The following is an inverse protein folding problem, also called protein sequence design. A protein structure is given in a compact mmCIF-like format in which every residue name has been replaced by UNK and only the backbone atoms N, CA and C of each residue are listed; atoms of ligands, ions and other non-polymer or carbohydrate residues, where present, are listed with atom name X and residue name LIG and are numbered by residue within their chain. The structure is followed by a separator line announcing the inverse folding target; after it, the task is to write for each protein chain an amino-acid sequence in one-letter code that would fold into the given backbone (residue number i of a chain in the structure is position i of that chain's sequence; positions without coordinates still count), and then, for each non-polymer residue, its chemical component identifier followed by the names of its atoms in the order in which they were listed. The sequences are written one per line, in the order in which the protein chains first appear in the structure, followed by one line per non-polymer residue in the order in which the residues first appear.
data_IF_966174092133
#
_entry.id   IF_966174092133
#
_cell.length_a   1.000
_cell.length_b   1.000
_cell.length_c   1.000
_cell.angle_alpha   90.00
_cell.angle_beta   90.00
_cell.angle_gamma   90.00
#
_symmetry.space_group_name_H-M   'P 1'
#
loop_
_entity.id
_entity.type
_entity.pdbx_description
1 polymer ?
#
# COMPACT_ATOMS: atom_id res chain seq x y z
N UNK A 1 31.07 -55.23 12.69
CA UNK A 1 31.59 -55.27 11.32
C UNK A 1 31.61 -54.37 10.46
N UNK A 2 32.40 -53.42 10.03
CA UNK A 2 32.97 -53.71 8.99
C UNK A 2 31.73 -54.65 7.54
N UNK A 3 32.50 -53.48 6.12
CA UNK A 3 33.35 -52.56 5.35
C UNK A 3 32.88 -51.81 4.80
N UNK A 4 32.72 -50.77 4.02
CA UNK A 4 34.27 -50.63 4.04
C UNK A 4 35.42 -50.63 2.67
N UNK A 5 35.05 -49.44 1.76
CA UNK A 5 35.85 -50.01 0.29
C UNK A 5 35.01 -48.92 -0.56
N UNK A 6 36.43 -47.82 -1.17
CA UNK A 6 38.19 -48.22 -1.34
C UNK A 6 38.12 -48.21 -3.13
N UNK A 7 38.00 -47.91 -4.12
CA UNK A 7 39.64 -46.57 -3.90
C UNK A 7 39.37 -45.80 -5.61
N UNK A 8 40.20 -45.17 -6.21
CA UNK A 8 41.28 -43.93 -5.60
C UNK A 8 40.92 -42.55 -6.68
N UNK A 9 40.89 -41.74 -6.11
CA UNK A 9 41.60 -40.10 -6.69
C UNK A 9 41.74 -40.35 -8.70
N UNK A 10 41.49 -39.28 -8.99
CA UNK A 10 42.42 -37.90 -9.75
C UNK A 10 42.44 -36.69 -9.60
N UNK A 11 43.40 -35.95 -10.01
CA UNK A 11 43.29 -34.69 -9.79
C UNK A 11 43.67 -33.78 -11.53
N UNK A 12 43.32 -32.23 -11.42
CA UNK A 12 43.47 -30.84 -12.29
C UNK A 12 43.40 -30.07 -12.32
N UNK A 13 43.62 -29.16 -11.46
CA UNK A 13 43.79 -27.35 -11.74
C UNK A 13 42.81 -26.72 -12.01
N UNK A 14 42.84 -25.41 -11.16
CA UNK A 14 41.54 -24.39 -11.29
C UNK A 14 41.83 -23.56 -12.26
N UNK A 15 41.21 -22.62 -12.80
CA UNK A 15 40.83 -21.67 -13.35
C UNK A 15 40.11 -20.53 -13.79
N UNK A 16 40.22 -19.56 -13.54
CA UNK A 16 39.61 -17.49 -14.02
C UNK A 16 38.49 -17.28 -13.14
N UNK A 17 38.66 -16.78 -12.49
CA UNK A 17 37.90 -15.76 -12.04
C UNK A 17 37.59 -14.41 -13.25
N UNK A 18 36.64 -13.65 -13.43
CA UNK A 18 36.04 -12.80 -14.51
C UNK A 18 35.83 -11.25 -13.74
N UNK A 19 37.01 -10.73 -13.75
CA UNK A 19 37.69 -9.57 -12.88
C UNK A 19 36.77 -8.14 -14.53
N UNK A 20 35.71 -7.80 -13.94
CA UNK A 20 34.82 -6.82 -14.99
C UNK A 20 35.61 -5.15 -14.20
N UNK A 21 36.14 -4.73 -15.18
CA UNK A 21 36.80 -3.42 -15.42
C UNK A 21 35.71 -2.03 -15.79
N UNK A 22 35.62 -1.24 -15.19
CA UNK A 22 34.48 -0.23 -15.46
C UNK A 22 34.68 0.47 -16.70
N UNK A 23 34.54 0.89 -17.56
CA UNK A 23 35.62 1.89 -18.56
C UNK A 23 34.82 3.05 -18.77
N UNK A 24 35.78 4.20 -18.68
CA UNK A 24 35.66 5.87 -18.32
C UNK A 24 35.12 5.96 -19.82
N UNK A 25 33.88 6.21 -20.12
CA UNK A 25 33.67 7.17 -21.33
C UNK A 25 32.77 8.20 -20.84
N UNK A 26 33.28 9.79 -21.41
CA UNK A 26 32.56 10.89 -21.39
C UNK A 26 31.82 10.70 -22.13
N UNK A 27 30.76 11.42 -22.03
CA UNK A 27 29.61 12.17 -22.85
C UNK A 27 28.84 13.05 -22.26
N UNK A 28 29.18 14.04 -23.29
CA UNK A 28 28.54 15.40 -23.05
C UNK A 28 27.15 16.61 -23.91
N UNK A 29 26.45 16.92 -23.91
CA UNK A 29 25.61 17.65 -24.46
C UNK A 29 24.66 16.52 -25.05
N UNK A 30 23.29 16.63 -24.97
CA UNK A 30 22.63 17.63 -25.10
C UNK A 30 21.39 18.39 -24.06
N UNK A 31 21.35 19.63 -23.47
CA UNK A 31 20.18 20.32 -23.25
C UNK A 31 19.07 20.62 -24.57
N UNK A 32 18.07 20.59 -24.48
CA UNK A 32 17.09 21.01 -25.73
C UNK A 32 15.90 21.56 -24.97
N UNK A 33 15.49 23.09 -25.50
CA UNK A 33 15.33 24.04 -24.83
C UNK A 33 13.70 24.14 -24.72
N UNK A 34 12.90 24.97 -23.90
CA UNK A 34 11.40 25.05 -24.07
C UNK A 34 10.96 25.75 -22.56
N UNK A 35 11.62 26.73 -22.43
CA UNK A 35 11.05 27.96 -21.02
C UNK A 35 11.69 29.07 -21.59
N UNK A 36 10.78 29.97 -21.44
CA UNK A 36 11.06 31.69 -22.09
C UNK A 36 11.67 32.33 -21.19
N UNK A 37 13.23 32.33 -21.16
CA UNK A 37 13.64 33.06 -20.09
C UNK A 37 13.68 34.78 -20.93
N UNK A 38 12.70 35.20 -19.78
CA UNK A 38 12.76 37.07 -19.71
C UNK A 38 13.84 37.24 -18.97
N UNK A 39 14.62 37.98 -19.65
CA UNK A 39 16.12 38.65 -18.74
C UNK A 39 15.80 39.47 -17.97
N UNK A 40 15.94 39.00 -16.40
CA UNK A 40 15.75 40.00 -15.03
C UNK A 40 16.38 40.89 -15.17
N UNK A 41 16.79 42.15 -14.98
CA UNK A 41 17.09 43.32 -15.32
C UNK A 41 17.27 43.47 -14.11
N UNK A 42 19.19 43.57 -14.15
CA UNK A 42 20.00 42.88 -13.11
C UNK A 42 20.14 43.38 -11.39
N UNK A 43 19.32 44.66 -11.49
CA UNK A 43 19.15 45.26 -9.49
C UNK A 43 17.87 43.98 -9.49
N UNK A 44 16.94 43.69 -9.86
CA UNK A 44 16.04 42.73 -9.79
C UNK A 44 16.81 40.95 -9.15
N UNK A 45 17.84 41.42 -9.51
CA UNK A 45 18.50 39.66 -9.04
C UNK A 45 19.21 39.91 -8.02
N UNK A 46 19.49 41.12 -7.54
CA UNK A 46 20.17 41.56 -6.27
C UNK A 46 19.71 41.76 -5.42
N UNK A 47 17.78 42.28 -5.94
CA UNK A 47 16.92 42.23 -4.64
C UNK A 47 16.43 41.02 -3.75
N UNK A 48 17.00 39.89 -5.44
CA UNK A 48 16.25 38.91 -4.78
C UNK A 48 17.31 37.88 -3.84
N UNK A 49 19.02 38.53 -3.85
CA UNK A 49 19.78 37.70 -3.34
C UNK A 49 19.61 38.10 -2.09
N UNK A 50 19.41 39.79 -1.89
CA UNK A 50 19.41 40.39 -0.20
C UNK A 50 18.61 39.25 0.25
N UNK A 51 17.41 39.75 -0.03
CA UNK A 51 16.18 38.44 0.78
C UNK A 51 16.75 37.33 1.15
N UNK A 52 17.33 36.58 0.05
CA UNK A 52 17.62 35.47 0.31
C UNK A 52 18.59 35.30 1.71
N UNK A 53 19.80 35.94 1.58
CA UNK A 53 20.66 36.30 2.74
C UNK A 53 19.90 37.28 4.10
N UNK A 54 19.29 37.96 3.95
CA UNK A 54 18.13 38.46 4.97
C UNK A 54 17.70 37.10 5.41
N UNK A 55 16.36 36.12 4.56
CA UNK A 55 15.90 35.12 5.34
C UNK A 55 17.01 34.27 5.69
N UNK A 56 18.36 34.02 5.50
CA UNK A 56 18.97 33.06 6.35
C UNK A 56 19.93 33.45 7.56
N UNK A 57 19.30 34.43 7.38
CA UNK A 57 19.98 35.76 8.40
C UNK A 57 19.17 35.70 9.70
N UNK A 58 18.17 35.64 9.19
CA UNK A 58 16.70 35.87 10.26
C UNK A 58 16.56 34.78 10.85
N UNK A 59 16.79 33.63 10.79
CA UNK A 59 16.82 31.90 11.14
C UNK A 59 15.42 30.96 10.72
N UNK A 60 14.65 32.13 9.86
CA UNK A 60 13.23 31.67 9.49
C UNK A 60 13.42 30.96 8.04
N UNK A 61 14.05 29.79 8.48
CA UNK A 61 13.91 28.64 7.86
C UNK A 61 12.28 28.24 8.13
N UNK A 62 11.82 27.96 6.80
CA UNK A 62 10.27 27.40 7.14
C UNK A 62 10.58 25.76 7.27
N UNK A 63 9.99 24.85 8.44
CA UNK A 63 9.86 24.01 9.28
C UNK A 63 9.29 23.38 8.75
N UNK A 64 10.12 22.25 7.69
CA UNK A 64 9.40 21.21 7.04
C UNK A 64 8.65 20.42 7.54
N UNK A 65 8.17 20.49 8.68
CA UNK A 65 7.51 19.10 9.35
C UNK A 65 6.82 19.62 11.18
N UNK A 66 5.75 20.32 10.57
CA UNK A 66 4.81 20.53 11.66
C UNK A 66 3.19 20.21 10.87
N UNK A 67 2.60 19.47 11.09
CA UNK A 67 1.11 19.27 10.40
C UNK A 67 0.67 20.50 10.64
N UNK A 68 0.26 21.48 9.38
CA UNK A 68 -1.14 21.95 9.66
C UNK A 68 -2.72 21.97 10.00
N UNK A 69 -2.80 22.06 11.48
CA UNK A 69 -3.77 21.40 12.14
C UNK A 69 -5.29 22.13 11.15
N UNK A 70 -5.59 20.79 10.22
CA UNK A 70 -6.93 21.64 9.68
C UNK A 70 -8.00 20.76 10.43
N UNK A 71 -7.83 21.84 11.12
CA UNK A 71 -9.48 21.51 12.18
C UNK A 71 -10.46 21.28 11.55
N UNK A 72 -11.10 20.80 10.42
CA UNK A 72 -12.13 20.53 9.76
C UNK A 72 -12.43 19.22 9.27
N UNK A 73 -13.81 18.83 9.54
CA UNK A 73 -14.10 17.26 8.98
C UNK A 73 -13.85 16.81 7.42
N UNK A 74 -12.64 16.22 7.25
CA UNK A 74 -12.69 15.84 5.79
C UNK A 74 -13.81 14.91 5.18
N UNK A 75 -13.64 15.48 3.82
CA UNK A 75 -15.03 14.61 2.97
C UNK A 75 -13.76 13.08 2.61
N UNK A 76 -14.99 11.98 2.37
CA UNK A 76 -14.26 11.20 1.64
C UNK A 76 -14.30 11.47 0.12
N UNK A 77 -14.59 12.82 -1.08
CA UNK A 77 -13.59 13.04 -1.83
C UNK A 77 -12.64 13.81 -1.87
N UNK A 78 -12.31 14.41 -1.16
CA UNK A 78 -10.87 15.32 -0.57
C UNK A 78 -10.18 14.15 0.05
N UNK A 79 -10.48 13.23 0.61
CA UNK A 79 -9.89 12.29 1.48
C UNK A 79 -8.80 11.61 -0.19
N UNK A 80 -9.77 11.09 -1.13
CA UNK A 80 -9.67 10.31 -2.29
C UNK A 80 -8.59 11.11 -3.22
N UNK A 81 -8.73 12.79 -3.31
CA UNK A 81 -7.88 13.66 -4.00
C UNK A 81 -6.52 13.54 -3.36
N UNK A 82 -6.80 13.86 -2.11
CA UNK A 82 -5.57 14.76 -1.10
C UNK A 82 -4.18 13.58 -1.44
N UNK A 83 -4.91 11.91 -0.99
CA UNK A 83 -3.99 10.76 -0.93
C UNK A 83 -3.45 10.08 -1.91
N UNK A 84 -4.50 10.50 -3.43
CA UNK A 84 -4.29 9.83 -4.46
C UNK A 84 -4.76 8.40 -4.70
N UNK A 85 -6.00 7.98 -3.89
CA UNK A 85 -6.49 6.94 -3.55
C UNK A 85 -7.24 6.62 -5.01
N UNK A 86 -7.00 5.65 -6.21
CA UNK A 86 -7.52 5.34 -6.91
C UNK A 86 -8.73 3.81 -7.31
N UNK A 87 -8.06 3.28 -6.29
CA UNK A 87 -8.71 2.04 -6.02
C UNK A 87 -8.66 1.65 -4.58
N UNK A 88 -9.59 0.84 -4.27
CA UNK A 88 -9.16 -0.26 -3.21
C UNK A 88 -9.16 -1.44 -3.65
N UNK A 89 -8.89 -2.86 -2.64
CA UNK A 89 -8.58 -3.91 -3.11
C UNK A 89 -9.54 -5.03 -2.21
N UNK A 90 -9.38 -6.15 -2.79
CA UNK A 90 -9.85 -7.30 -2.11
C UNK A 90 -9.30 -8.40 -2.73
N UNK A 91 -8.69 -9.18 -1.88
CA UNK A 91 -8.46 -10.35 -2.19
C UNK A 91 -8.62 -11.80 -2.00
N UNK A 92 -8.95 -12.61 -2.56
CA UNK A 92 -9.37 -13.85 -3.10
C UNK A 92 -9.30 -14.88 -3.48
N UNK A 93 -9.43 -15.95 -3.12
CA UNK A 93 -8.89 -17.41 -4.36
C UNK A 93 -9.95 -16.85 -5.60
N UNK A 94 -9.36 -17.29 -6.58
CA UNK A 94 -10.04 -17.69 -7.97
C UNK A 94 -11.15 -18.45 -7.55
N UNK A 95 -11.14 -19.49 -7.31
CA UNK A 95 -12.21 -20.45 -6.91
C UNK A 95 -13.40 -19.95 -6.56
N UNK A 96 -13.87 -18.55 -5.62
CA UNK A 96 -14.64 -17.79 -5.57
C UNK A 96 -15.73 -17.27 -6.07
N UNK A 97 -14.59 -16.80 -7.20
CA UNK A 97 -15.23 -15.50 -8.03
C UNK A 97 -17.05 -15.95 -8.95
N UNK A 98 -16.94 -17.13 -9.06
CA UNK A 98 -18.04 -17.56 -9.36
C UNK A 98 -19.48 -17.25 -8.48
N UNK A 99 -18.93 -17.38 -7.20
CA UNK A 99 -19.51 -17.02 -6.31
C UNK A 99 -20.15 -15.88 -5.66
N UNK A 100 -18.95 -14.58 -6.46
CA UNK A 100 -19.40 -13.63 -5.67
C UNK A 100 -20.16 -12.68 -7.18
N UNK A 101 -19.40 -13.98 -8.27
CA UNK A 101 -20.96 -13.09 -9.37
C UNK A 101 -21.94 -13.90 -9.21
N UNK A 102 -22.49 -14.71 -8.78
CA UNK A 102 -23.93 -15.23 -8.48
C UNK A 102 -24.66 -14.59 -7.10
N UNK A 103 -23.85 -13.59 -6.47
CA UNK A 103 -24.49 -13.18 -5.03
C UNK A 103 -24.52 -11.61 -5.70
N UNK A 104 -23.83 -11.41 -6.86
CA UNK A 104 -24.36 -9.58 -7.24
C UNK A 104 -23.04 -8.83 -6.80
N UNK A 105 -22.02 -9.09 -5.88
CA UNK A 105 -21.31 -8.65 -5.16
C UNK A 105 -20.32 -9.43 -4.21
N UNK A 106 -19.43 -8.41 -3.63
CA UNK A 106 -18.86 -9.19 -2.01
C UNK A 106 -20.03 -8.65 -1.21
N UNK A 107 -19.83 -9.36 0.23
CA UNK A 107 -20.67 -9.63 0.65
C UNK A 107 -20.26 -10.10 2.05
N UNK A 108 -20.34 -9.33 3.42
CA UNK A 108 -20.01 -9.62 4.51
C UNK A 108 -19.80 -10.84 4.88
N UNK A 109 -18.76 -11.09 5.78
CA UNK A 109 -18.83 -12.73 5.64
C UNK A 109 -19.88 -12.87 7.03
N UNK A 110 -20.82 -12.24 8.06
CA UNK A 110 -21.65 -13.06 8.38
C UNK A 110 -22.75 -13.68 7.32
N UNK A 111 -23.34 -13.08 6.02
CA UNK A 111 -24.10 -13.53 4.61
C UNK A 111 -23.67 -14.16 3.92
N UNK A 112 -22.06 -13.94 3.95
CA UNK A 112 -21.65 -15.66 2.67
C UNK A 112 -21.08 -16.90 3.40
N UNK A 113 -20.58 -16.84 4.96
CA UNK A 113 -20.18 -18.10 5.61
C UNK A 113 -21.08 -18.91 5.15
N UNK A 114 -19.68 -20.26 4.48
CA UNK A 114 -20.59 -21.62 3.93
C UNK A 114 -20.82 -21.46 2.50
N UNK A 115 -21.13 -20.63 1.89
CA UNK A 115 -20.96 -20.06 -0.04
C UNK A 115 -19.55 -19.65 -0.06
N UNK A 116 -18.52 -19.69 0.74
CA UNK A 116 -17.25 -19.93 -0.03
C UNK A 116 -16.70 -20.89 0.11
N UNK A 117 -15.93 -21.08 -1.13
CA UNK A 117 -15.31 -22.52 -1.20
C UNK A 117 -13.35 -22.90 -0.41
N UNK A 118 -13.15 -21.29 -0.73
CA UNK A 118 -11.53 -20.93 -0.11
C UNK A 118 -11.42 -19.57 0.55
N UNK A 119 -11.71 -19.10 1.61
CA UNK A 119 -11.77 -18.18 2.59
C UNK A 119 -10.38 -17.33 2.51
N UNK A 120 -10.24 -16.37 2.92
CA UNK A 120 -8.95 -15.51 2.65
C UNK A 120 -8.64 -15.48 4.68
N UNK A 121 -9.79 -15.70 5.73
CA UNK A 121 -9.05 -15.86 6.66
C UNK A 121 -9.51 -17.15 7.14
N UNK A 122 -9.05 -17.79 8.33
CA UNK A 122 -9.55 -18.84 9.28
C UNK A 122 -10.54 -18.94 10.39
N UNK A 123 -10.92 -19.85 10.83
CA UNK A 123 -12.42 -19.69 11.56
C UNK A 123 -12.01 -19.07 12.44
N UNK A 124 -10.53 -18.93 13.63
CA UNK A 124 -10.51 -17.98 14.74
C UNK A 124 -10.54 -17.18 13.73
N UNK A 125 -9.60 -16.29 13.05
CA UNK A 125 -10.27 -14.76 12.64
C UNK A 125 -11.82 -14.66 12.45
N UNK A 126 -12.39 -15.27 11.88
CA UNK A 126 -13.78 -15.37 11.61
C UNK A 126 -14.46 -15.42 12.69
N UNK A 127 -14.67 -16.10 13.87
CA UNK A 127 -14.95 -16.08 14.67
C UNK A 127 -14.56 -14.86 15.67
N UNK A 128 -13.30 -14.19 15.87
CA UNK A 128 -12.98 -13.03 16.51
C UNK A 128 -13.45 -11.39 15.42
N UNK A 129 -13.40 -11.90 14.23
CA UNK A 129 -14.78 -10.80 13.46
C UNK A 129 -16.21 -10.86 14.26
N UNK A 130 -16.66 -11.84 14.33
CA UNK A 130 -18.00 -11.94 14.73
C UNK A 130 -18.37 -11.49 15.82
N UNK A 131 -17.50 -11.34 16.91
CA UNK A 131 -17.48 -11.12 18.45
C UNK A 131 -17.12 -9.99 18.76
N UNK A 132 -16.26 -8.96 17.51
CA UNK A 132 -16.55 -7.91 17.02
C UNK A 132 -17.28 -6.76 16.29
N UNK A 133 -18.44 -7.86 16.11
CA UNK A 133 -19.11 -6.99 14.93
C UNK A 133 -18.50 -6.68 13.88
N UNK A 134 -17.29 -7.27 13.38
CA UNK A 134 -16.60 -6.85 12.10
C UNK A 134 -17.12 -7.61 11.03
N UNK A 135 -17.50 -8.77 11.37
CA UNK A 135 -18.51 -9.83 9.99
C UNK A 135 -19.57 -9.17 9.28
N UNK A 136 -20.39 -8.03 10.20
CA UNK A 136 -21.29 -7.49 8.55
C UNK A 136 -20.55 -6.11 8.43
N UNK A 137 -18.72 -6.39 8.08
CA UNK A 137 -18.34 -5.70 6.78
C UNK A 137 -17.94 -6.63 5.89
N UNK A 138 -17.21 -5.73 4.84
CA UNK A 138 -16.04 -6.29 3.75
C UNK A 138 -14.93 -5.48 3.55
N UNK A 139 -14.20 -6.25 4.29
CA UNK A 139 -12.74 -5.65 3.97
C UNK A 139 -11.85 -5.44 3.45
N UNK A 140 -11.36 -4.32 2.77
CA UNK A 140 -10.67 -4.03 2.08
C UNK A 140 -9.37 -3.19 2.13
N UNK A 141 -8.19 -3.63 1.64
CA UNK A 141 -6.61 -3.46 1.71
C UNK A 141 -6.79 -2.04 0.79
N UNK A 142 -5.73 -1.17 1.10
CA UNK A 142 -5.27 0.09 0.49
C UNK A 142 -4.27 -0.35 -0.72
N UNK A 143 -3.67 -1.08 -0.77
CA UNK A 143 -2.86 -1.88 -1.56
C UNK A 143 -3.32 -2.97 -2.06
N UNK A 144 -2.73 -3.25 -3.63
CA UNK A 144 -2.62 -4.45 -4.03
C UNK A 144 -1.84 -5.98 -3.71
N UNK A 145 -1.36 -5.68 -2.52
CA UNK A 145 -0.69 -6.74 -1.41
C UNK A 145 -1.24 -6.81 -0.17
N UNK A 146 -0.96 -7.86 0.61
CA UNK A 146 -1.96 -7.75 2.48
C UNK A 146 -1.33 -9.09 3.00
N UNK A 147 -0.47 -8.86 3.74
CA UNK A 147 0.29 -9.93 4.78
C UNK A 147 -0.77 -11.18 4.95
N UNK A 148 -1.58 -11.37 5.42
CA UNK A 148 -3.41 -12.44 4.98
C UNK A 148 -3.42 -13.27 3.98
N UNK A 149 -3.06 -12.36 2.97
CA UNK A 149 -2.54 -12.96 1.74
C UNK A 149 -1.83 -13.77 1.45
N UNK A 150 -0.90 -13.58 2.12
CA UNK A 150 0.92 -14.27 2.04
C UNK A 150 0.58 -15.41 2.83
N UNK A 151 -0.14 -15.16 4.38
CA UNK A 151 -0.13 -16.54 5.42
C UNK A 151 -1.44 -17.46 4.86
N UNK A 152 -2.62 -16.95 4.41
CA UNK A 152 -3.15 -17.79 3.38
C UNK A 152 -3.16 -18.66 2.26
N UNK A 153 -2.06 -18.12 1.96
CA UNK A 153 -1.57 -19.06 0.81
C UNK A 153 -0.45 -20.14 1.28
N UNK A 154 0.35 -19.05 2.12
CA UNK A 154 1.52 -20.40 2.87
C UNK A 154 0.37 -21.53 3.73
N UNK A 155 -0.80 -21.76 3.97
CA UNK A 155 -1.30 -22.64 4.86
C UNK A 155 -2.18 -23.31 3.61
N UNK A 156 -1.70 -23.14 2.46
CA UNK A 156 -2.67 -23.82 1.58
C UNK A 156 -4.46 -23.32 1.23
N UNK A 157 -4.79 -21.86 2.42
CA UNK A 157 -6.51 -21.74 1.72
C UNK A 157 -6.77 -21.28 0.40
N UNK A 158 -5.73 -20.32 0.39
CA UNK A 158 -5.88 -19.61 -0.83
C UNK A 158 -4.77 -20.54 -1.75
N UNK A 159 -5.13 -20.91 -3.07
CA UNK A 159 -4.17 -21.39 -4.21
C UNK A 159 -3.74 -20.10 -4.86
N UNK A 160 -4.64 -20.04 -6.12
CA UNK A 160 -4.33 -18.92 -7.02
C UNK A 160 -4.86 -17.42 -6.13
N UNK A 161 -3.79 -16.89 -5.70
CA UNK A 161 -4.65 -15.60 -5.51
C UNK A 161 -5.05 -14.43 -6.47
N UNK A 162 -6.01 -13.69 -6.29
CA UNK A 162 -6.31 -12.52 -6.91
C UNK A 162 -6.98 -11.35 -6.60
N UNK A 163 -6.40 -10.00 -6.02
CA UNK A 163 -6.57 -9.08 -5.98
C UNK A 163 -7.73 -8.28 -6.90
N UNK A 164 -9.39 -8.04 -6.25
CA UNK A 164 -10.23 -7.39 -7.17
C UNK A 164 -10.04 -6.54 -7.02
N UNK A 165 -9.99 -5.65 -7.97
CA UNK A 165 -10.21 -3.32 -8.33
C UNK A 165 -11.64 -3.25 -7.77
N UNK A 166 -11.61 -2.65 -6.28
CA UNK A 166 -12.92 -2.00 -5.93
C UNK A 166 -12.61 -0.51 -6.47
N UNK A 167 -14.16 -0.13 -6.80
CA UNK A 167 -14.19 1.48 -7.58
C UNK A 167 -13.60 2.18 -5.97
N UNK A 168 -13.53 3.39 -5.89
CA UNK A 168 -12.70 4.17 -4.55
C UNK A 168 -14.26 4.81 -4.38
N UNK A 169 -15.70 4.66 -5.32
CA UNK A 169 -16.68 5.61 -4.44
C UNK A 169 -17.29 5.01 -3.36
N UNK A 170 -16.56 3.61 -2.73
CA UNK A 170 -17.82 3.07 -1.66
C UNK A 170 -17.53 3.46 -0.50
N UNK A 171 -15.95 4.26 -0.31
CA UNK A 171 -16.10 5.13 0.82
C UNK A 171 -16.99 6.41 1.33
N UNK A 172 -18.08 6.80 0.28
CA UNK A 172 -19.30 7.26 0.41
C UNK A 172 -20.48 6.28 0.75
N UNK A 173 -20.36 5.42 0.95
CA UNK A 173 -20.86 4.37 1.85
C UNK A 173 -21.04 5.01 3.00
N UNK A 174 -22.56 5.32 4.28
CA UNK A 174 -22.53 5.82 5.05
C UNK A 174 -22.45 4.07 6.55
N UNK A 175 -21.51 4.56 7.10
CA UNK A 175 -21.15 4.16 8.45
C UNK A 175 -19.66 3.24 7.79
N UNK A 176 -18.71 3.46 6.75
CA UNK A 176 -17.43 3.00 6.60
C UNK A 176 -17.07 3.08 7.59
N UNK A 177 -15.42 2.39 7.94
CA UNK A 177 -14.50 2.54 8.94
C UNK A 177 -12.97 2.31 8.54
N UNK A 178 -12.40 2.70 9.38
CA UNK A 178 -11.22 2.22 9.09
C UNK A 178 -10.45 1.68 10.03
N UNK A 179 -9.29 0.66 9.38
CA UNK A 179 -8.20 0.56 10.58
C UNK A 179 -6.60 0.23 10.62
N UNK A 180 -6.17 0.41 11.65
CA UNK A 180 -4.71 0.70 11.22
C UNK A 180 -3.78 -0.36 11.14
N UNK A 181 -4.62 -1.83 10.84
CA UNK A 181 -3.89 -3.18 11.45
C UNK A 181 -5.18 -3.68 11.18
N UNK A 182 -4.96 -5.37 11.26
CA UNK A 182 -5.40 -5.57 10.54
C UNK A 182 -6.79 -6.13 11.50
N UNK A 183 -7.85 -5.84 11.56
CA UNK A 183 -9.07 -5.54 12.29
C UNK A 183 -9.59 -6.44 13.35
N UNK A 184 -9.07 -8.46 13.10
CA UNK A 184 -9.63 -9.03 14.31
C UNK A 184 -8.57 -8.95 15.61
N UNK A 185 -7.79 -8.32 15.18
CA UNK A 185 -6.41 -8.52 16.22
C UNK A 185 -6.70 -7.88 17.34
N UNK A 186 -6.57 -8.14 18.49
CA UNK A 186 -6.66 -7.43 20.03
C UNK A 186 -6.04 -6.16 20.33
N UNK A 187 -6.99 -5.39 20.38
CA UNK A 187 -6.02 -3.82 21.20
C UNK A 187 -6.08 -3.09 19.54
N UNK A 188 -6.80 -3.50 18.73
CA UNK A 188 -7.01 -2.62 17.17
C UNK A 188 -8.41 -2.18 17.29
N UNK A 189 -8.60 -0.72 17.63
CA UNK A 189 -10.16 -0.10 17.25
C UNK A 189 -9.96 0.60 15.57
N UNK A 190 -11.65 0.37 15.36
CA UNK A 190 -11.67 0.93 14.16
C UNK A 190 -12.42 2.35 14.29
N UNK A 191 -11.75 3.11 13.42
CA UNK A 191 -11.81 4.84 13.16
C UNK A 191 -12.62 5.21 12.09
N UNK A 192 -13.52 6.38 12.51
CA UNK A 192 -13.57 7.31 11.32
C UNK A 192 -12.85 8.14 10.41
N UNK A 193 -13.23 8.56 8.91
CA UNK A 193 -12.09 9.29 8.25
C UNK A 193 -11.49 10.06 9.05
N UNK A 194 -12.09 11.17 10.24
CA UNK A 194 -11.19 12.30 10.44
C UNK A 194 -10.25 11.77 11.32
N UNK A 195 -10.51 10.64 12.51
CA UNK A 195 -9.79 10.19 13.10
C UNK A 195 -8.69 9.01 12.32
N UNK A 196 -9.12 9.00 11.19
CA UNK A 196 -8.30 8.12 10.47
C UNK A 196 -6.97 8.65 9.29
N UNK A 197 -7.65 10.00 8.95
CA UNK A 197 -6.69 11.29 8.62
C UNK A 197 -5.97 11.80 9.66
N UNK A 198 -5.91 11.15 10.97
CA UNK A 198 -5.12 11.66 12.25
C UNK A 198 -4.14 11.00 12.62
N UNK A 199 -4.45 9.68 12.72
CA UNK A 199 -4.22 8.49 13.01
C UNK A 199 -2.68 7.61 12.55
N UNK A 200 -3.23 7.91 10.84
CA UNK A 200 -2.55 6.81 9.61
C UNK A 200 -1.93 7.25 7.99
N UNK A 201 -0.87 6.89 8.37
CA UNK A 201 0.22 7.52 7.50
C UNK A 201 -0.73 7.09 5.78
N UNK A 202 -1.30 8.05 5.43
CA UNK A 202 -1.65 7.37 3.91
C UNK A 202 -1.22 8.09 2.94
N UNK A 203 -0.09 9.00 3.28
CA UNK A 203 0.66 9.53 2.62
C UNK A 203 1.85 8.21 2.03
N UNK A 204 2.00 7.10 2.30
CA UNK A 204 2.96 5.85 1.85
C UNK A 204 2.18 5.19 0.84
N UNK A 205 0.64 4.96 0.83
CA UNK A 205 0.13 4.51 -0.16
C UNK A 205 0.14 5.25 -1.62
N UNK A 206 -0.12 6.48 -1.29
CA UNK A 206 0.48 7.31 -2.55
C UNK A 206 0.51 6.61 -3.64
N UNK A 207 0.26 6.80 -5.06
CA UNK A 207 1.43 6.56 -6.12
C UNK A 207 2.67 6.92 -6.51
N UNK A 208 3.27 8.18 -5.99
CA UNK A 208 4.30 8.78 -6.00
C UNK A 208 5.71 8.27 -5.29
N UNK A 209 5.30 7.29 -4.62
CA UNK A 209 6.43 6.62 -3.62
C UNK A 209 7.14 5.07 -4.49
N UNK A 210 8.01 5.65 -5.33
CA UNK A 210 8.84 5.18 -5.82
C UNK A 210 10.13 4.69 -5.59
N UNK A 211 10.87 3.99 -5.31
CA UNK A 211 12.21 3.91 -4.83
C UNK A 211 12.83 3.32 -3.35
N UNK A 212 13.63 2.55 -3.17
CA UNK A 212 13.65 2.35 -1.76
C UNK A 212 14.74 2.97 -1.06
N UNK A 213 13.69 3.53 -0.17
CA UNK A 213 14.81 4.00 1.25
C UNK A 213 14.02 2.93 2.08
N UNK A 214 14.94 2.46 3.17
CA UNK A 214 14.76 1.65 3.89
C UNK A 214 13.94 2.50 5.47
N UNK A 215 13.71 3.90 5.40
CA UNK A 215 12.93 4.31 6.48
C UNK A 215 11.38 4.67 5.93
N UNK A 216 11.13 4.03 4.64
CA UNK A 216 10.26 3.81 4.03
C UNK A 216 9.24 2.60 3.92
N UNK A 217 10.03 1.81 4.26
CA UNK A 217 9.65 0.11 4.19
C UNK A 217 8.80 -0.14 5.15
N UNK A 218 9.40 0.30 6.59
CA UNK A 218 8.45 -0.34 7.97
C UNK A 218 7.40 0.65 7.94
N UNK A 219 7.43 1.70 7.26
CA UNK A 219 5.92 2.89 7.07
C UNK A 219 5.08 1.95 5.90
N UNK A 220 5.68 1.55 5.29
CA UNK A 220 4.89 0.49 3.99
C UNK A 220 4.29 -0.34 4.60
N UNK A 221 4.95 -1.30 5.76
CA UNK A 221 5.25 -2.52 6.08
C UNK A 221 3.28 -2.62 6.98
N UNK A 222 3.65 -1.40 7.58
CA UNK A 222 2.29 -0.63 8.65
C UNK A 222 1.18 -0.38 7.81
N UNK A 223 1.50 0.23 6.60
CA UNK A 223 0.24 1.10 5.27
C UNK A 223 -0.36 -0.71 4.47
N UNK A 224 0.56 -1.63 4.34
CA UNK A 224 0.09 -2.56 3.97
C UNK A 224 -0.76 -3.85 4.35
N UNK A 225 -1.36 -3.16 5.77
CA UNK A 225 -2.41 -3.88 6.63
C UNK A 225 -3.46 -2.82 7.08
N UNK A 226 -3.70 -1.68 6.55
CA UNK A 226 -4.52 -1.05 6.47
C UNK A 226 -6.22 -1.43 5.51
N UNK A 227 -6.82 -1.24 6.75
CA UNK A 227 -8.43 -1.67 6.06
C UNK A 227 -9.28 -0.93 5.94
N UNK A 228 -9.97 -0.75 4.99
CA UNK A 228 -11.30 0.13 4.88
C UNK A 228 -12.70 -1.25 4.77
N UNK A 229 -13.45 -0.53 6.25
CA UNK A 229 -14.48 -1.69 6.46
C UNK A 229 -14.88 -1.40 5.33
N UNK A 230 -16.10 -2.18 4.50
CA UNK A 230 -17.21 -0.90 3.77
C UNK A 230 -18.58 -2.27 4.64
N UNK A 231 -19.74 -1.71 5.22
CA UNK A 231 -20.79 -2.35 5.91
C UNK A 231 -21.46 -2.40 4.84
N UNK A 232 -22.37 -4.06 4.68
CA UNK A 232 -23.25 -4.66 3.77
C UNK A 232 -22.28 -5.25 2.33
N UNK A 233 -23.48 -5.08 1.29
CA UNK A 233 -22.76 -5.82 0.13
C UNK A 233 -22.02 -4.10 -0.82
N UNK A 234 -20.57 -4.65 -1.52
CA UNK A 234 -20.44 -4.15 -2.50
C UNK A 234 -20.76 -4.21 -3.98
N UNK A 235 -21.81 -3.81 -4.32
CA UNK A 235 -22.17 -4.68 -5.63
C UNK A 235 -21.07 -4.60 -6.84
N UNK A 236 -21.51 -5.66 -7.86
CA UNK A 236 -20.31 -6.15 -8.97
C UNK A 236 -20.06 -4.98 -9.25
N UNK A 237 -21.14 -4.23 -10.26
CA UNK A 237 -20.66 -3.27 -10.70
C UNK A 237 -19.34 -1.79 -10.33
N UNK A 238 -19.07 -2.00 -8.83
CA UNK A 238 -18.08 -1.40 -8.39
C UNK A 238 -16.93 -2.78 -8.44
N UNK A 239 -16.63 -3.31 -9.08
CA UNK A 239 -15.59 -4.36 -8.70
C UNK A 239 -15.12 -4.92 -10.08
N UNK A 240 -14.19 -4.77 -10.26
CA UNK A 240 -13.22 -4.77 -11.96
C UNK A 240 -12.11 -6.04 -11.57
N UNK A 241 -11.73 -6.10 -12.82
CA UNK A 241 -10.82 -8.07 -12.13
C UNK A 241 -11.54 -9.16 -12.51
N UNK A 242 -12.79 -8.94 -12.02
CA UNK A 242 -13.51 -10.33 -11.60
C UNK A 242 -14.33 -11.81 -12.64
#
# INVERSE_FOLDING_TARGET
MLAAVSLRRRLSQPGRALTIRPSRRRFAARLNSSVSAHALKPGRMNDLLKKLLETLQAGNFPVSGQPAQTSGIITPSEFLQRFGITSFYHFTDTRNLPSIKAHGGLLPWSQIKGNVVAPGGNDWSHDADAIKGQDIYVHLCFLPEHPMEFVARKDGRIQESRFLRIDPSVIHTPGVLFCPDVANKSGVEMMDLTAAVSEMDFEIIAPAHKWLDPSLLERKKRACKYELLVPGRIPLSLISGI
#
